data_IF_571464779408
#
_entry.id   IF_571464779408
#
_cell.length_a   1.000
_cell.length_b   1.000
_cell.length_c   1.000
_cell.angle_alpha   90.00
_cell.angle_beta   90.00
_cell.angle_gamma   90.00
#
_symmetry.space_group_name_H-M   'P 1'
#
loop_
_entity.id
_entity.type
_entity.pdbx_description
1 polymer ?
#
# COMPACT_ATOMS: atom_id res chain seq x y z
N UNK A 1 17.24 -14.02 68.74
CA UNK A 1 16.90 -14.78 67.54
C UNK A 1 16.35 -14.74 67.00
N UNK A 2 15.72 -13.93 66.00
CA UNK A 2 16.55 -13.33 64.53
C UNK A 2 16.71 -12.00 64.27
N UNK A 3 17.48 -11.44 63.88
CA UNK A 3 17.99 -11.24 62.86
C UNK A 3 16.98 -10.45 61.54
N UNK A 4 17.01 -9.23 61.38
CA UNK A 4 17.15 -8.75 59.76
C UNK A 4 16.55 -9.47 58.50
N UNK A 5 15.32 -9.07 58.19
CA UNK A 5 15.37 -8.84 56.64
C UNK A 5 14.55 -7.81 56.34
N UNK A 6 15.33 -6.73 56.07
CA UNK A 6 15.27 -5.39 55.49
C UNK A 6 15.85 -5.11 54.30
N UNK A 7 16.34 -6.07 53.79
CA UNK A 7 17.21 -5.64 52.19
C UNK A 7 15.96 -6.03 50.93
N UNK A 8 16.17 -5.10 50.52
CA UNK A 8 16.28 -4.97 48.86
C UNK A 8 14.34 -5.62 48.45
N UNK A 9 13.12 -4.84 48.17
CA UNK A 9 12.54 -4.28 47.48
C UNK A 9 12.84 -3.92 46.20
N UNK A 10 13.22 -4.49 44.90
CA UNK A 10 13.64 -4.14 43.87
C UNK A 10 12.53 -3.48 43.28
N UNK A 11 12.17 -2.39 43.41
CA UNK A 11 11.15 -1.43 42.96
C UNK A 11 11.30 -1.89 41.42
N UNK A 12 10.11 -2.83 41.42
CA UNK A 12 9.77 -2.94 39.66
C UNK A 12 9.12 -2.18 39.22
N UNK A 13 9.15 -1.15 39.32
CA UNK A 13 8.84 -0.28 38.23
C UNK A 13 9.15 0.13 37.14
N UNK A 14 9.20 -1.34 36.16
CA UNK A 14 9.54 -1.81 34.83
C UNK A 14 8.19 -0.66 34.34
N UNK A 15 8.43 0.09 33.91
CA UNK A 15 7.35 0.84 33.12
C UNK A 15 6.29 0.03 32.18
N UNK A 16 5.20 0.04 33.16
CA UNK A 16 3.67 -0.74 32.17
C UNK A 16 3.60 0.25 30.48
N UNK A 17 4.27 0.61 30.56
CA UNK A 17 3.68 1.55 28.43
C UNK A 17 4.74 0.68 27.97
N UNK A 18 6.10 -0.97 28.40
CA UNK A 18 6.99 -0.92 27.03
C UNK A 18 6.19 -2.13 26.46
N UNK A 19 4.74 -2.70 26.84
CA UNK A 19 4.67 -4.33 26.65
C UNK A 19 2.51 -4.07 25.74
N UNK A 20 2.46 -2.99 26.12
CA UNK A 20 0.77 -2.76 24.92
C UNK A 20 0.79 -2.93 23.45
N UNK A 21 1.98 -2.44 22.98
CA UNK A 21 1.51 -2.60 21.45
C UNK A 21 2.31 -4.21 21.07
N UNK A 22 2.45 -5.02 21.74
CA UNK A 22 3.40 -6.29 21.39
C UNK A 22 2.22 -7.07 21.87
N UNK A 23 1.48 -6.71 23.04
CA UNK A 23 0.15 -7.73 24.05
C UNK A 23 -1.05 -7.66 22.93
N UNK A 24 -1.26 -6.93 21.96
CA UNK A 24 -2.87 -6.46 21.37
C UNK A 24 -2.67 -7.31 20.27
N UNK A 25 -3.77 -8.08 20.21
CA UNK A 25 -4.29 -8.32 19.09
C UNK A 25 -4.12 -8.43 18.05
N UNK A 26 -3.78 -9.01 16.99
CA UNK A 26 -4.05 -8.57 15.63
C UNK A 26 -5.32 -8.70 15.17
N UNK A 27 -5.77 -9.04 15.78
CA UNK A 27 -7.54 -9.48 15.07
C UNK A 27 -8.05 -7.49 15.40
N UNK A 28 -8.01 -7.25 16.23
CA UNK A 28 -8.31 -5.74 16.85
C UNK A 28 -7.66 -4.24 15.58
N UNK A 29 -8.11 -4.10 14.90
CA UNK A 29 -7.76 -2.74 13.97
C UNK A 29 -6.75 -1.89 15.43
N UNK A 30 -5.40 -1.42 15.09
CA UNK A 30 -4.86 -0.82 15.72
C UNK A 30 -5.29 1.00 15.67
N UNK A 31 -5.78 1.46 16.87
CA UNK A 31 -6.03 2.98 16.22
C UNK A 31 -4.97 4.02 16.51
N UNK A 32 -3.99 3.37 17.10
CA UNK A 32 -2.69 4.73 17.00
C UNK A 32 -2.03 4.50 15.49
N UNK A 33 -2.31 6.07 15.41
CA UNK A 33 -1.59 6.50 13.83
C UNK A 33 -0.32 6.64 14.56
N UNK A 34 0.58 6.53 13.40
CA UNK A 34 2.36 7.45 13.61
C UNK A 34 1.71 8.57 12.57
N UNK A 35 2.95 9.52 13.12
CA UNK A 35 3.16 10.91 12.79
C UNK A 35 2.93 10.75 10.70
N UNK A 36 2.55 11.08 10.31
CA UNK A 36 2.35 11.13 8.30
C UNK A 36 3.95 11.68 8.48
N UNK A 37 4.33 12.20 8.87
CA UNK A 37 6.38 13.09 8.87
C UNK A 37 6.77 11.77 9.13
N UNK A 38 6.86 10.97 9.80
CA UNK A 38 8.19 9.94 10.10
C UNK A 38 8.10 9.27 9.28
N UNK A 39 6.59 8.84 8.68
CA UNK A 39 6.55 7.42 7.48
C UNK A 39 7.14 8.29 6.31
N UNK A 40 7.04 9.70 6.13
CA UNK A 40 7.40 10.45 4.93
C UNK A 40 9.30 10.51 5.03
N UNK A 41 9.80 10.53 6.23
CA UNK A 41 10.98 10.79 6.12
C UNK A 41 11.57 9.43 6.01
N UNK A 42 11.15 8.41 6.49
CA UNK A 42 11.79 6.86 6.34
C UNK A 42 11.32 6.87 4.48
N UNK A 43 10.46 6.98 3.79
CA UNK A 43 10.07 6.99 2.64
C UNK A 43 11.06 7.69 1.69
N UNK A 44 11.63 8.85 1.99
CA UNK A 44 12.42 9.45 1.45
C UNK A 44 13.93 8.84 1.51
N UNK A 45 14.32 7.98 2.81
CA UNK A 45 15.60 7.97 2.39
C UNK A 45 15.49 6.32 1.89
N UNK A 46 14.54 5.49 2.20
CA UNK A 46 14.76 3.89 1.08
C UNK A 46 14.13 5.02 -0.11
N UNK A 47 14.08 5.71 -0.84
CA UNK A 47 13.95 5.99 -1.97
C UNK A 47 15.92 6.19 -2.66
N UNK A 48 16.18 7.40 -1.42
CA UNK A 48 17.65 7.79 -1.47
C UNK A 48 18.97 6.61 -1.83
N UNK A 49 18.25 5.53 -0.53
CA UNK A 49 19.22 4.40 -0.15
C UNK A 49 18.94 3.53 -1.70
N UNK A 50 17.93 3.02 -2.08
CA UNK A 50 17.74 2.78 -3.85
C UNK A 50 18.24 3.13 -4.75
N UNK A 51 18.03 5.09 -4.73
CA UNK A 51 19.04 5.10 -5.71
C UNK A 51 20.55 5.12 -5.77
N UNK A 52 20.95 5.02 -4.37
CA UNK A 52 22.16 4.91 -4.47
C UNK A 52 22.99 3.53 -4.79
N UNK A 53 22.11 2.55 -5.30
CA UNK A 53 22.51 0.78 -5.56
C UNK A 53 21.66 0.81 -7.12
N UNK A 54 21.03 1.41 -7.77
CA UNK A 54 20.65 1.13 -8.91
C UNK A 54 20.67 2.29 -10.29
N UNK A 55 20.97 1.81 -11.34
CA UNK A 55 21.71 2.58 -12.39
C UNK A 55 20.63 3.38 -13.18
N UNK A 56 19.56 2.80 -13.33
CA UNK A 56 18.46 4.19 -13.95
C UNK A 56 17.40 4.30 -13.19
N UNK A 57 16.02 5.05 -13.75
CA UNK A 57 15.17 5.15 -12.99
C UNK A 57 14.00 4.35 -13.15
N UNK A 58 13.68 3.47 -14.75
CA UNK A 58 13.53 1.90 -14.41
C UNK A 58 13.51 1.16 -13.26
N UNK A 59 14.90 1.25 -12.93
CA UNK A 59 15.37 0.08 -11.86
C UNK A 59 15.00 0.61 -10.47
N UNK A 60 14.93 1.99 -10.55
CA UNK A 60 14.54 2.48 -9.22
C UNK A 60 13.03 1.95 -8.81
N UNK A 61 12.26 2.13 -10.15
CA UNK A 61 11.12 2.16 -9.71
C UNK A 61 10.12 0.88 -9.49
N UNK A 62 11.33 -0.08 -10.07
CA UNK A 62 11.04 -1.35 -9.97
C UNK A 62 11.18 -1.89 -8.49
N UNK A 63 12.85 -1.52 -8.27
CA UNK A 63 12.80 -1.51 -6.47
C UNK A 63 11.85 -1.25 -5.70
N UNK A 64 11.27 0.04 -6.12
CA UNK A 64 10.04 0.63 -5.04
C UNK A 64 9.01 -0.42 -5.25
N UNK A 65 8.21 -0.70 -6.88
CA UNK A 65 7.81 -1.68 -6.62
C UNK A 65 7.54 -2.68 -6.02
N UNK A 66 9.15 -3.43 -5.67
CA UNK A 66 9.18 -5.12 -5.33
C UNK A 66 8.99 -5.03 -3.82
N UNK A 67 9.37 -3.60 -3.07
CA UNK A 67 8.91 -3.03 -1.38
C UNK A 67 7.95 -3.22 -1.30
N UNK A 68 7.09 -2.19 -2.54
CA UNK A 68 5.34 -2.07 -2.63
C UNK A 68 4.90 -3.54 -2.49
N UNK A 69 5.12 -4.38 -3.42
CA UNK A 69 4.79 -6.09 -3.16
C UNK A 69 4.50 -6.34 -1.97
N UNK A 70 5.73 -6.39 -1.15
CA UNK A 70 6.30 -7.11 0.39
C UNK A 70 5.45 -6.26 0.91
N UNK A 71 4.79 -5.32 1.07
CA UNK A 71 3.76 -4.50 2.13
C UNK A 71 2.16 -4.76 1.43
N UNK A 72 2.37 -5.04 0.08
CA UNK A 72 0.49 -5.30 -0.23
C UNK A 72 0.20 -7.00 0.10
N UNK A 73 1.48 -7.16 0.14
CA UNK A 73 0.62 -9.00 0.52
C UNK A 73 0.47 -8.81 2.04
N UNK A 74 1.22 -8.03 2.87
CA UNK A 74 0.71 -8.06 4.32
C UNK A 74 -0.01 -7.25 4.71
N UNK A 75 -0.49 -6.54 3.96
CA UNK A 75 -2.04 -5.53 3.64
C UNK A 75 -2.75 -6.46 3.76
N UNK A 76 -3.20 -7.32 2.54
CA UNK A 76 -4.21 -8.29 2.22
C UNK A 76 -3.65 -9.09 2.72
N UNK A 77 -3.21 -10.12 3.96
CA UNK A 77 -3.54 -11.13 4.58
C UNK A 77 -3.86 -10.47 6.18
N UNK A 78 -3.35 -9.33 6.05
CA UNK A 78 -4.16 -8.86 7.57
C UNK A 78 -5.63 -8.47 7.29
N UNK A 79 -5.98 -7.54 6.04
CA UNK A 79 -7.92 -7.62 5.79
C UNK A 79 -8.31 -8.90 5.68
N UNK A 80 -7.64 -9.95 4.88
CA UNK A 80 -8.77 -10.88 4.99
C UNK A 80 -8.79 -11.64 6.52
N UNK A 81 -7.84 -11.47 7.44
CA UNK A 81 -8.01 -11.91 8.93
C UNK A 81 -9.00 -11.27 9.71
N UNK A 82 -8.45 -9.62 9.32
CA UNK A 82 -9.69 -8.85 10.18
C UNK A 82 -10.83 -8.85 10.54
N UNK A 83 -11.63 -8.63 8.59
CA UNK A 83 -12.43 -8.45 8.12
C UNK A 83 -13.16 -9.75 7.75
N UNK A 84 -13.87 -10.53 8.93
CA UNK A 84 -14.33 -11.89 8.88
C UNK A 84 -16.19 -11.84 7.67
N UNK A 85 -16.12 -10.68 7.34
CA UNK A 85 -16.94 -10.28 5.70
C UNK A 85 -16.29 -10.12 4.69
N UNK A 86 -15.38 -9.68 3.96
CA UNK A 86 -14.79 -9.60 3.45
C UNK A 86 -14.41 -10.80 2.51
N UNK A 87 -14.67 -11.64 1.77
CA UNK A 87 -14.46 -12.50 1.23
C UNK A 87 -13.46 -12.17 -0.13
N UNK A 88 -12.36 -13.16 -0.87
CA UNK A 88 -11.77 -13.03 -1.36
C UNK A 88 -12.09 -12.83 -2.66
N UNK A 89 -12.23 -11.50 -3.57
CA UNK A 89 -12.50 -11.08 -4.77
C UNK A 89 -11.99 -11.87 -5.54
N UNK A 90 -12.94 -12.50 -6.59
CA UNK A 90 -11.61 -13.23 -7.50
C UNK A 90 -12.00 -12.43 -9.43
N UNK A 91 -13.69 -11.76 -9.44
CA UNK A 91 -13.94 -10.64 -10.53
C UNK A 91 -13.17 -9.62 -10.09
N UNK A 92 -13.13 -8.96 -11.51
CA UNK A 92 -12.37 -7.64 -11.99
C UNK A 92 -12.36 -6.37 -11.01
N UNK A 93 -13.47 -5.93 -11.48
CA UNK A 93 -14.29 -5.29 -11.05
C UNK A 93 -14.81 -5.00 -9.10
N UNK A 94 -15.22 -6.02 -8.55
CA UNK A 94 -14.83 -6.19 -7.28
C UNK A 94 -13.49 -6.09 -6.64
N UNK A 95 -12.60 -6.77 -7.17
CA UNK A 95 -11.06 -6.12 -6.56
C UNK A 95 -10.68 -4.93 -6.79
N UNK A 96 -11.03 -4.37 -7.59
CA UNK A 96 -10.41 -2.79 -8.04
C UNK A 96 -11.16 -1.95 -7.03
N UNK A 97 -12.56 -2.53 -6.62
CA UNK A 97 -13.42 -1.61 -6.02
C UNK A 97 -12.94 -1.64 -4.32
N UNK A 98 -12.60 -2.94 -3.81
CA UNK A 98 -12.19 -3.54 -2.81
C UNK A 98 -10.72 -2.22 -2.32
N UNK A 99 -9.66 -1.99 -3.40
CA UNK A 99 -8.94 -1.66 -3.84
C UNK A 99 -8.91 0.04 -3.86
N UNK A 100 -9.95 0.37 -4.62
CA UNK A 100 -10.51 1.85 -3.95
C UNK A 100 -10.57 2.42 -2.86
N UNK A 101 -11.96 1.65 -2.32
CA UNK A 101 -12.65 2.08 -1.52
C UNK A 101 -11.86 1.66 0.53
N UNK A 102 -11.21 -0.16 0.53
CA UNK A 102 -10.95 -0.34 1.97
C UNK A 102 -9.57 -0.13 1.88
N UNK A 103 -8.75 -0.39 0.91
CA UNK A 103 -7.01 -0.72 0.81
C UNK A 103 -6.59 0.94 1.09
N UNK A 104 -7.71 1.73 -0.12
CA UNK A 104 -6.89 3.13 0.01
C UNK A 104 -7.85 4.05 1.61
N UNK A 105 -8.43 3.54 1.91
CA UNK A 105 -8.74 4.08 3.17
C UNK A 105 -8.14 3.76 4.32
N UNK A 106 -7.67 2.19 4.59
CA UNK A 106 -6.50 1.75 5.30
C UNK A 106 -5.36 2.73 5.62
N UNK A 107 -4.61 3.06 3.97
CA UNK A 107 -3.26 3.62 3.90
C UNK A 107 -3.57 4.84 4.55
N UNK A 108 -4.57 5.48 3.79
CA UNK A 108 -4.56 7.09 3.53
C UNK A 108 -5.37 7.76 3.88
N UNK A 109 -6.43 7.14 4.98
CA UNK A 109 -7.34 7.72 5.22
C UNK A 109 -8.37 8.49 4.71
N UNK A 110 -8.42 7.93 3.29
CA UNK A 110 -9.62 8.29 2.15
C UNK A 110 -9.41 7.68 1.19
N UNK A 111 -11.02 7.55 0.39
CA UNK A 111 -10.99 6.51 -0.68
C UNK A 111 -10.26 7.27 -1.90
N UNK A 112 -9.78 6.81 -3.02
CA UNK A 112 -9.22 6.77 -3.90
C UNK A 112 -9.98 8.02 -4.86
N UNK A 113 -9.41 8.77 -5.12
CA UNK A 113 -10.50 9.73 -6.39
C UNK A 113 -11.23 9.06 -7.34
N UNK A 114 -10.98 8.29 -8.11
CA UNK A 114 -11.78 7.82 -9.59
C UNK A 114 -10.92 6.57 -9.27
N UNK A 115 -12.03 5.42 -9.96
CA UNK A 115 -11.61 4.23 -10.31
C UNK A 115 -12.41 4.08 -12.18
N UNK A 116 -11.80 4.33 -13.33
CA UNK A 116 -11.94 3.88 -14.51
C UNK A 116 -11.50 2.66 -15.08
N UNK A 117 -11.71 2.42 -16.01
CA UNK A 117 -11.50 1.86 -17.20
C UNK A 117 -11.11 2.09 -18.50
N UNK A 118 -9.93 2.24 -19.19
CA UNK A 118 -9.63 2.50 -20.30
C UNK A 118 -10.91 2.49 -21.44
N UNK A 119 -10.70 3.32 -22.49
CA UNK A 119 -11.37 3.90 -23.68
C UNK A 119 -10.96 2.74 -24.59
N UNK A 120 -9.42 2.48 -24.68
CA UNK A 120 -9.05 2.50 -25.43
C UNK A 120 -8.48 0.28 -25.53
N UNK A 121 -8.20 0.13 -24.01
CA UNK A 121 -8.02 -1.23 -23.71
C UNK A 121 -9.01 -1.54 -22.77
N UNK A 122 -9.63 -2.77 -23.40
CA UNK A 122 -10.50 -3.89 -21.76
C UNK A 122 -9.68 -4.17 -21.12
N UNK A 123 -8.57 -4.05 -21.07
CA UNK A 123 -7.85 -4.77 -20.30
C UNK A 123 -7.20 -4.09 -19.28
N UNK A 124 -7.67 -2.75 -19.42
CA UNK A 124 -6.56 -1.57 -18.56
C UNK A 124 -7.52 -1.00 -17.80
N UNK A 125 -7.31 -0.76 -16.45
CA UNK A 125 -7.94 -0.24 -15.47
C UNK A 125 -7.11 1.07 -14.51
N UNK A 126 -7.80 2.05 -14.26
CA UNK A 126 -7.23 3.06 -13.71
C UNK A 126 -7.41 3.72 -12.44
N UNK A 127 -6.98 3.31 -11.67
CA UNK A 127 -7.36 4.06 -9.63
C UNK A 127 -6.41 5.62 -10.14
N UNK A 128 -6.96 6.42 -9.67
CA UNK A 128 -6.52 8.04 -9.61
C UNK A 128 -6.55 8.31 -8.28
N UNK A 129 -5.56 8.71 -7.85
CA UNK A 129 -5.09 9.88 -7.01
C UNK A 129 -4.77 10.90 -6.72
N UNK A 130 -5.82 12.16 -6.49
CA UNK A 130 -5.32 13.80 -6.50
C UNK A 130 -4.38 14.19 -5.75
N UNK A 131 -4.32 13.80 -4.59
CA UNK A 131 -3.31 13.92 -3.71
C UNK A 131 -2.81 13.03 -2.66
N UNK A 132 -1.80 12.25 -3.32
CA UNK A 132 -1.39 10.84 -2.54
C UNK A 132 -0.26 11.22 -1.20
N UNK A 133 -0.90 11.30 -0.48
CA UNK A 133 -0.24 11.46 1.05
C UNK A 133 1.17 11.18 1.26
N UNK A 134 1.66 10.13 0.72
CA UNK A 134 2.61 9.45 0.52
C UNK A 134 3.93 10.08 -0.36
N UNK A 135 3.38 11.08 -1.49
CA UNK A 135 3.99 12.11 -2.46
C UNK A 135 4.11 12.99 -1.74
N UNK A 136 3.76 13.62 -1.18
CA UNK A 136 3.15 15.19 -0.38
C UNK A 136 4.67 15.92 0.08
N UNK A 137 5.14 14.59 0.77
CA UNK A 137 7.23 15.14 1.49
C UNK A 137 7.65 15.03 0.51
N UNK A 138 7.88 14.17 -0.65
CA UNK A 138 9.33 13.71 -1.27
C UNK A 138 9.39 14.78 -2.54
N UNK A 139 10.26 15.19 -2.34
CA UNK A 139 10.91 16.40 -3.55
C UNK A 139 11.60 14.99 -4.50
N UNK A 140 11.21 14.91 -6.02
CA UNK A 140 12.58 14.61 -6.56
C UNK A 140 13.47 15.05 -6.94
N UNK A 141 14.69 15.39 -7.56
CA UNK A 141 15.35 16.02 -8.16
C UNK A 141 15.29 16.21 -9.79
N UNK A 142 15.35 17.61 -10.22
CA UNK A 142 14.56 17.96 -11.81
C UNK A 142 15.32 17.22 -12.77
N UNK A 143 16.15 16.40 -12.25
CA UNK A 143 16.98 15.51 -13.58
C UNK A 143 16.29 14.09 -13.14
N UNK A 144 15.11 14.02 -12.32
CA UNK A 144 14.43 12.27 -12.21
C UNK A 144 12.84 13.39 -12.79
N UNK A 145 12.97 14.26 -13.25
CA UNK A 145 11.03 14.20 -13.77
C UNK A 145 10.06 13.30 -14.44
N UNK A 146 11.01 12.34 -14.82
CA UNK A 146 9.59 10.85 -15.35
C UNK A 146 9.89 10.01 -14.00
N UNK A 147 10.71 9.59 -13.07
CA UNK A 147 10.59 9.46 -12.08
C UNK A 147 9.23 9.45 -11.22
N UNK A 148 8.50 8.31 -11.52
CA UNK A 148 7.41 8.42 -10.46
C UNK A 148 7.29 7.01 -8.67
N UNK A 149 7.49 8.58 -7.57
CA UNK A 149 7.78 7.67 -6.37
C UNK A 149 6.47 6.84 -6.27
N UNK A 150 5.55 6.84 -7.00
CA UNK A 150 4.32 6.05 -6.78
C UNK A 150 3.81 4.83 -7.35
N UNK A 151 5.29 4.23 -8.15
CA UNK A 151 5.55 2.87 -8.36
C UNK A 151 5.60 2.26 -6.95
N UNK A 152 5.83 2.65 -5.82
CA UNK A 152 5.69 1.49 -4.49
C UNK A 152 4.34 1.43 -4.24
N UNK A 153 3.51 2.35 -4.78
CA UNK A 153 1.73 1.91 -4.88
C UNK A 153 1.72 1.64 -5.68
N UNK A 154 2.27 1.62 -6.72
CA UNK A 154 1.87 0.63 -7.63
C UNK A 154 2.14 -0.90 -7.32
N UNK A 155 3.22 -1.59 -6.14
CA UNK A 155 3.50 -2.46 -5.92
C UNK A 155 2.45 -3.46 -4.77
N UNK A 156 2.20 -2.55 -4.02
CA UNK A 156 0.92 -2.16 -3.43
C UNK A 156 -0.04 -3.34 -3.89
N UNK A 157 -0.59 -2.33 -4.50
CA UNK A 157 -1.78 -2.50 -5.57
C UNK A 157 -1.97 -4.20 -6.65
N UNK A 158 -0.50 -4.15 -6.73
CA UNK A 158 -0.10 -5.41 -7.92
C UNK A 158 -0.28 -6.27 -6.93
N UNK A 159 0.31 -6.27 -5.26
CA UNK A 159 0.30 -7.49 -4.87
C UNK A 159 -1.36 -8.17 -4.02
N UNK A 160 -2.03 -6.89 -4.50
CA UNK A 160 -3.59 -7.05 -3.51
C UNK A 160 -4.14 -7.44 -4.57
N UNK A 161 -4.15 -7.25 -6.07
CA UNK A 161 -5.02 -7.88 -7.72
C UNK A 161 -4.17 -9.25 -7.73
N UNK A 162 -2.74 -9.65 -7.48
CA UNK A 162 -2.64 -11.17 -7.69
C UNK A 162 -3.13 -11.76 -6.04
N UNK A 163 -2.96 -11.52 -4.81
CA UNK A 163 -3.58 -12.27 -3.83
C UNK A 163 -5.53 -12.37 -3.92
N UNK A 164 -5.95 -11.46 -4.88
CA UNK A 164 -7.33 -11.82 -5.42
C UNK A 164 -8.13 -12.55 -7.09
N UNK A 165 -6.60 -13.17 -7.10
CA UNK A 165 -5.83 -13.93 -8.33
C UNK A 165 -6.43 -13.24 -9.54
N UNK A 166 -6.34 -12.06 -9.76
CA UNK A 166 -6.74 -10.67 -10.30
C UNK A 166 -4.68 -10.31 -10.95
N UNK A 167 -3.92 -11.24 -11.37
CA UNK A 167 -2.78 -10.91 -11.98
C UNK A 167 -2.85 -10.17 -12.80
N UNK A 168 -1.94 -8.66 -13.13
CA UNK A 168 -2.36 -7.56 -13.38
C UNK A 168 -0.39 -7.16 -13.42
N UNK A 169 -0.05 -6.36 -14.58
CA UNK A 169 1.40 -5.34 -14.40
C UNK A 169 0.54 -3.97 -14.23
N UNK A 170 1.05 -3.96 -12.89
CA UNK A 170 0.79 -2.20 -12.61
C UNK A 170 1.54 -1.22 -12.53
N UNK A 171 1.05 -0.27 -13.31
CA UNK A 171 2.75 0.94 -13.01
C UNK A 171 1.95 2.39 -12.49
N UNK A 172 2.82 3.58 -12.29
CA UNK A 172 2.38 4.92 -11.92
C UNK A 172 2.78 5.53 -12.69
N UNK A 173 1.82 6.69 -12.69
CA UNK A 173 2.41 7.76 -13.26
C UNK A 173 2.19 9.06 -12.95
N UNK A 174 2.69 9.87 -12.86
CA UNK A 174 2.56 11.37 -12.08
C UNK A 174 1.87 12.39 -13.38
N UNK A 175 0.41 12.73 -13.33
CA UNK A 175 -0.47 13.31 -14.02
C UNK A 175 -0.63 14.84 -13.73
N UNK A 176 0.38 15.53 -14.01
CA UNK A 176 -0.46 17.10 -12.96
C UNK A 176 -1.38 17.44 -13.87
N UNK A 177 -2.48 17.91 -12.85
CA UNK A 177 -3.28 18.83 -13.24
C UNK A 177 -3.47 19.95 -12.48
N UNK A 178 -4.16 20.62 -13.29
CA UNK A 178 -4.83 22.54 -12.64
C UNK A 178 -5.17 22.18 -10.93
N UNK A 179 -4.18 22.88 -9.70
CA UNK A 179 -5.03 22.55 -8.91
C UNK A 179 -3.99 21.00 -7.97
N UNK A 180 -3.76 20.45 -8.75
CA UNK A 180 -2.95 18.99 -8.22
C UNK A 180 -2.33 18.29 -8.99
N UNK A 181 -0.46 19.40 -8.61
CA UNK A 181 0.83 19.05 -9.31
C UNK A 181 1.24 17.11 -8.79
N UNK A 182 0.43 16.67 -7.73
CA UNK A 182 0.88 15.25 -7.18
C UNK A 182 -0.12 14.31 -7.96
N UNK A 183 -1.09 14.80 -8.64
CA UNK A 183 -1.99 13.64 -9.48
C UNK A 183 -1.29 12.33 -10.22
N UNK A 184 -1.99 10.92 -9.13
CA UNK A 184 -1.29 10.17 -9.44
C UNK A 184 -2.02 9.07 -9.57
N UNK A 185 -2.14 8.65 -10.72
CA UNK A 185 -2.70 7.64 -11.60
C UNK A 185 -2.18 6.21 -11.74
N UNK A 186 -2.82 5.13 -11.14
CA UNK A 186 -2.11 3.48 -10.89
C UNK A 186 -2.83 3.26 -12.18
N UNK A 187 -1.87 2.10 -13.20
CA UNK A 187 -3.03 1.56 -13.80
C UNK A 187 -2.55 0.11 -13.94
N UNK A 188 -3.59 -0.57 -13.85
CA UNK A 188 -3.70 -1.66 -13.97
C UNK A 188 -3.80 -2.56 -15.13
N UNK A 189 -2.95 -3.11 -16.09
CA UNK A 189 -3.25 -4.01 -16.98
C UNK A 189 -3.16 -5.56 -16.97
N UNK A 190 -4.73 -6.14 -16.62
CA UNK A 190 -4.92 -7.42 -16.06
C UNK A 190 -3.99 -8.46 -16.87
N UNK A 191 -3.49 -9.45 -16.50
CA UNK A 191 -3.26 -10.80 -17.71
C UNK A 191 -4.51 -11.28 -18.52
N UNK A 192 -4.11 -11.70 -20.18
CA UNK A 192 -5.37 -12.30 -20.63
C UNK A 192 -6.02 -13.65 -20.42
N UNK A 193 -5.25 -14.16 -19.57
CA UNK A 193 -6.27 -15.20 -19.10
C UNK A 193 -7.37 -14.64 -17.41
N UNK A 194 -6.82 -13.49 -17.06
CA UNK A 194 -7.75 -12.98 -16.14
C UNK A 194 -9.19 -12.58 -17.33
N UNK A 195 -9.08 -11.49 -18.16
CA UNK A 195 -9.93 -11.53 -18.76
C UNK A 195 -10.84 -12.20 -19.47
N UNK A 196 -10.25 -13.72 -19.98
CA UNK A 196 -10.83 -14.72 -20.56
C UNK A 196 -12.01 -15.46 -19.19
N UNK A 197 -11.62 -15.42 -17.95
CA UNK A 197 -11.96 -16.31 -17.11
C UNK A 197 -13.14 -14.71 -16.49
N UNK A 198 -13.02 -13.59 -16.80
CA UNK A 198 -14.39 -12.76 -16.84
C UNK A 198 -15.04 -12.52 -17.60
N UNK A 199 -15.08 -12.65 -19.11
CA UNK A 199 -15.64 -12.93 -19.95
C UNK A 199 -16.83 -14.35 -19.83
N UNK A 200 -15.89 -15.54 -19.25
CA UNK A 200 -17.02 -16.97 -19.46
C UNK A 200 -17.69 -16.80 -17.96
N UNK A 201 -17.22 -16.03 -16.96
CA UNK A 201 -18.11 -15.53 -15.55
C UNK A 201 -19.49 -14.25 -16.44
N UNK A 202 -19.17 -13.75 -17.16
CA UNK A 202 -20.48 -12.93 -17.57
C UNK A 202 -21.52 -13.60 -18.50
N UNK A 203 -20.61 -14.56 -19.56
CA UNK A 203 -21.26 -15.36 -20.44
C UNK A 203 -22.81 -16.34 -19.64
N UNK A 204 -22.44 -16.44 -18.66
CA UNK A 204 -23.19 -17.16 -17.64
C UNK A 204 -23.95 -17.06 -17.02
N UNK A 205 -24.30 -15.38 -17.03
CA UNK A 205 -25.48 -14.74 -16.47
C UNK A 205 -26.49 -14.75 -17.71
#
# INVERSE_FOLDING_TARGET
MSQANNLLRLDTRTSKRSNMLLEQSLAKPRRDKVSLNAFAFLFAEIIRYSQNRVLGIQDLEAKLNELGKRVGVRVFELFMWREKTVHRETRVLPTLMFINTVVWRALFDKQADSLGRSTDNEDEYMITDNEPNILKYISAPKEMSSFSPGAFLAGIVEAIAEGCQCPARVTSHLVPAEGMPLKTVILLKFNKEVMEREKRLDAGK
#
